data_IF_000310981121
#
_entry.id   IF_000310981121
#
_cell.length_a   1.000
_cell.length_b   1.000
_cell.length_c   1.000
_cell.angle_alpha   90.00
_cell.angle_beta   90.00
_cell.angle_gamma   90.00
#
_symmetry.space_group_name_H-M   'P 1'
#
loop_
_entity.id
_entity.type
_entity.pdbx_description
1 polymer ?
#
# COMPACT_ATOMS: atom_id res chain seq x y z
N UNK A 1 -15.20 9.52 12.77
CA UNK A 1 -16.56 8.70 11.97
C UNK A 1 -15.88 7.31 11.65
N UNK A 2 -15.51 5.85 12.28
CA UNK A 2 -15.28 4.77 12.19
C UNK A 2 -15.30 5.30 10.77
N UNK A 3 -14.03 4.74 9.68
CA UNK A 3 -14.52 4.13 8.51
C UNK A 3 -15.04 2.67 8.40
N UNK A 4 -16.00 1.99 8.19
CA UNK A 4 -16.19 0.65 8.36
C UNK A 4 -15.25 -0.19 7.75
N UNK A 5 -14.99 -1.45 8.41
CA UNK A 5 -14.31 -2.17 7.57
C UNK A 5 -14.77 -3.38 6.60
N UNK A 6 -14.80 -2.96 5.52
CA UNK A 6 -15.65 -3.28 4.52
C UNK A 6 -15.18 -4.59 4.18
N UNK A 7 -15.34 -5.93 3.99
CA UNK A 7 -14.97 -6.95 3.47
C UNK A 7 -14.65 -6.79 2.42
N UNK A 8 -13.43 -7.30 1.96
CA UNK A 8 -12.74 -6.81 1.03
C UNK A 8 -13.12 -7.87 -0.39
N UNK A 9 -13.47 -7.28 -1.35
CA UNK A 9 -13.94 -7.87 -2.62
C UNK A 9 -12.56 -8.48 -3.05
N UNK A 10 -12.49 -9.75 -3.20
CA UNK A 10 -11.81 -10.94 -3.96
C UNK A 10 -11.07 -9.75 -5.46
N UNK A 11 -11.59 -8.63 -6.10
CA UNK A 11 -11.08 -7.70 -7.15
C UNK A 11 -10.17 -7.11 -6.99
N UNK A 12 -8.87 -7.78 -8.09
CA UNK A 12 -7.81 -7.12 -8.49
C UNK A 12 -8.16 -6.10 -9.58
N UNK A 13 -9.14 -4.98 -9.04
CA UNK A 13 -8.70 -4.15 -10.10
C UNK A 13 -8.23 -2.76 -9.85
N UNK A 14 -7.59 -1.78 -10.38
CA UNK A 14 -6.87 -1.10 -10.58
C UNK A 14 -6.31 -0.12 -9.58
N UNK A 15 -5.34 0.03 -9.43
CA UNK A 15 -4.23 1.02 -8.26
C UNK A 15 -4.52 2.46 -8.88
N UNK A 16 -4.89 3.26 -8.13
CA UNK A 16 -4.94 4.73 -8.54
C UNK A 16 -4.26 5.56 -7.74
N UNK A 17 -3.46 5.19 -6.52
CA UNK A 17 -2.57 5.89 -6.15
C UNK A 17 -1.52 4.79 -5.24
N UNK A 18 -0.35 4.92 -4.74
CA UNK A 18 0.49 4.79 -4.73
C UNK A 18 1.54 5.67 -3.21
N UNK A 19 0.93 5.64 -2.06
CA UNK A 19 1.52 6.62 -1.13
C UNK A 19 2.98 6.23 -0.81
N UNK A 20 4.28 6.65 -1.13
CA UNK A 20 5.21 6.55 -1.16
C UNK A 20 5.67 7.43 0.59
N UNK A 21 5.44 7.38 1.32
CA UNK A 21 5.34 8.42 2.61
C UNK A 21 5.02 7.45 3.75
N UNK A 22 6.16 7.90 4.32
CA UNK A 22 6.45 6.92 5.24
C UNK A 22 5.35 7.31 6.71
N UNK A 23 5.48 6.45 7.73
CA UNK A 23 4.38 6.61 8.82
C UNK A 23 5.04 8.17 9.87
N UNK A 24 3.77 8.40 9.99
CA UNK A 24 3.47 9.77 10.90
C UNK A 24 3.97 10.89 9.84
N UNK A 25 3.83 10.82 8.41
CA UNK A 25 4.09 11.93 7.65
C UNK A 25 2.70 12.39 6.87
N UNK A 26 1.79 12.25 8.20
CA UNK A 26 0.19 12.75 7.82
C UNK A 26 -0.68 11.67 7.09
N UNK A 27 0.27 10.25 6.45
CA UNK A 27 -0.48 9.21 6.38
C UNK A 27 -1.95 9.09 6.07
N UNK A 28 -2.46 9.29 7.66
CA UNK A 28 -3.79 8.90 8.15
C UNK A 28 -4.65 10.35 7.09
N UNK A 29 -4.42 11.12 7.35
CA UNK A 29 -5.07 12.83 6.88
C UNK A 29 -5.15 12.05 5.29
N UNK A 30 -3.93 11.51 4.24
CA UNK A 30 -3.96 11.49 3.09
C UNK A 30 -5.07 10.05 2.49
N UNK A 31 -5.14 9.11 3.81
CA UNK A 31 -6.03 8.18 3.23
C UNK A 31 -7.44 8.55 3.32
N UNK A 32 -7.58 9.22 4.42
CA UNK A 32 -8.88 9.91 4.34
C UNK A 32 -9.35 10.70 3.15
N UNK A 33 -8.20 11.99 2.61
CA UNK A 33 -8.96 13.00 1.68
C UNK A 33 -9.08 11.85 0.11
N UNK A 34 -7.95 10.61 0.26
CA UNK A 34 -7.79 9.58 -1.32
C UNK A 34 -9.60 9.02 -1.22
N UNK A 35 -9.91 8.49 0.28
CA UNK A 35 -11.05 7.72 0.35
C UNK A 35 -12.23 8.90 0.03
N UNK A 36 -12.25 10.24 0.28
CA UNK A 36 -13.01 10.89 -0.26
C UNK A 36 -12.98 11.44 -1.46
N UNK A 37 -11.68 11.22 -2.58
CA UNK A 37 -12.18 11.86 -3.46
C UNK A 37 -12.12 10.85 -4.65
N UNK A 38 -11.88 9.84 -4.34
CA UNK A 38 -12.30 8.60 -5.39
C UNK A 38 -13.28 7.92 -5.27
N UNK A 39 -13.50 7.72 -3.56
CA UNK A 39 -14.89 6.92 -3.00
C UNK A 39 -14.43 5.35 -3.04
N UNK A 40 -13.87 5.39 -2.76
CA UNK A 40 -12.97 3.69 -2.76
C UNK A 40 -11.56 3.75 -1.74
N UNK A 41 -11.46 2.37 -0.99
CA UNK A 41 -11.16 2.27 0.03
C UNK A 41 -9.55 2.55 -0.30
N UNK A 42 -8.55 2.54 1.19
CA UNK A 42 -7.50 3.09 0.96
C UNK A 42 -7.10 2.38 1.97
N UNK A 43 -5.71 1.51 1.68
CA UNK A 43 -4.90 0.79 2.54
C UNK A 43 -4.00 1.26 3.16
N UNK A 44 -3.63 1.43 4.57
CA UNK A 44 -2.89 1.54 5.52
C UNK A 44 -2.71 0.41 6.76
N UNK A 45 -1.89 0.43 7.42
CA UNK A 45 -1.20 0.21 8.59
C UNK A 45 -2.08 -0.04 9.36
N UNK A 46 -3.06 0.79 9.66
CA UNK A 46 -4.19 0.67 10.62
C UNK A 46 -5.19 -0.69 9.89
N UNK A 47 -5.46 -0.61 8.45
CA UNK A 47 -6.29 -1.87 7.87
C UNK A 47 -5.39 -2.92 8.68
N UNK A 48 -4.21 -3.39 8.39
CA UNK A 48 -3.41 -4.76 8.62
C UNK A 48 -3.33 -4.63 9.96
N UNK A 49 -3.29 -3.72 11.12
CA UNK A 49 -3.40 -4.21 12.71
C UNK A 49 -5.18 -4.57 12.91
N UNK A 50 -6.25 -3.62 12.29
CA UNK A 50 -7.24 -4.02 12.91
C UNK A 50 -8.31 -4.72 11.69
N UNK A 51 -7.66 -4.67 10.73
CA UNK A 51 -8.83 -5.90 9.91
C UNK A 51 -8.42 -6.80 9.20
N UNK A 52 -7.06 -7.12 8.51
CA UNK A 52 -6.20 -8.12 7.92
C UNK A 52 -5.00 -8.26 8.56
N UNK A 53 -5.15 -8.58 9.80
CA UNK A 53 -3.79 -9.07 10.50
C UNK A 53 -3.54 -9.83 9.44
N UNK A 54 -3.81 -11.02 9.27
CA UNK A 54 -3.25 -12.41 8.33
C UNK A 54 -2.51 -11.65 7.22
N UNK A 55 -2.99 -10.75 6.52
CA UNK A 55 -1.50 -9.87 5.63
C UNK A 55 -0.40 -10.14 5.87
N UNK A 56 -0.34 -9.64 7.53
CA UNK A 56 1.34 -9.63 7.95
C UNK A 56 1.92 -10.73 7.42
N UNK A 57 1.52 -12.29 7.47
CA UNK A 57 2.64 -13.26 6.86
C UNK A 57 2.23 -13.15 5.23
N UNK A 58 1.44 -12.38 4.66
CA UNK A 58 1.73 -11.90 3.08
C UNK A 58 3.05 -10.73 2.89
N UNK A 59 3.09 -9.87 3.83
CA UNK A 59 3.78 -9.05 3.82
C UNK A 59 6.07 -9.31 3.99
N UNK A 60 5.55 -9.94 5.36
CA UNK A 60 6.43 -11.02 5.40
C UNK A 60 7.29 -11.84 3.84
N UNK A 61 6.06 -12.14 3.05
CA UNK A 61 6.71 -13.00 1.91
C UNK A 61 7.04 -12.43 1.46
N UNK A 62 6.41 -10.95 0.75
CA UNK A 62 7.08 -9.68 0.41
C UNK A 62 8.55 -9.41 0.50
N UNK A 63 8.88 -9.05 1.70
CA UNK A 63 10.25 -8.41 2.08
C UNK A 63 10.88 -9.72 1.45
N UNK A 64 10.97 -11.28 2.08
CA UNK A 64 11.91 -12.30 2.06
C UNK A 64 11.68 -12.26 0.25
N UNK A 65 10.96 -12.58 -0.54
CA UNK A 65 11.08 -12.54 -1.62
C UNK A 65 11.84 -11.42 -2.41
N UNK A 66 11.30 -9.89 -2.00
CA UNK A 66 12.26 -8.55 -2.52
C UNK A 66 13.78 -9.14 -2.14
N UNK A 67 14.23 -9.71 -0.86
CA UNK A 67 15.67 -9.60 -0.04
C UNK A 67 16.28 -10.75 -0.93
N UNK A 68 15.56 -11.77 -1.32
CA UNK A 68 16.39 -12.67 -2.11
C UNK A 68 16.38 -12.61 -3.95
N UNK A 69 15.40 -11.71 -4.01
CA UNK A 69 15.83 -11.42 -5.53
C UNK A 69 16.57 -10.51 -6.14
N UNK A 70 16.94 -10.81 -7.30
CA UNK A 70 18.57 -10.06 -7.68
C UNK A 70 17.88 -8.41 -8.45
N UNK A 71 16.77 -9.28 -9.25
CA UNK A 71 16.04 -7.79 -9.81
C UNK A 71 15.27 -7.28 -8.56
N UNK A 72 14.63 -7.45 -7.45
CA UNK A 72 13.67 -7.21 -6.33
C UNK A 72 12.30 -7.23 -7.15
N UNK A 73 12.13 -8.09 -7.81
CA UNK A 73 11.11 -8.26 -8.08
C UNK A 73 10.14 -9.52 -7.06
N UNK A 74 8.67 -9.33 -7.47
CA UNK A 74 7.57 -10.04 -6.92
C UNK A 74 6.68 -10.50 -7.23
N UNK A 75 6.04 -11.55 -7.06
CA UNK A 75 4.97 -12.13 -7.79
C UNK A 75 3.69 -11.15 -8.09
N UNK A 76 3.02 -10.42 -8.78
CA UNK A 76 2.03 -9.54 -8.54
C UNK A 76 0.74 -10.21 -7.79
N UNK A 77 0.85 -11.44 -7.70
CA UNK A 77 -0.59 -12.07 -7.17
C UNK A 77 -0.62 -11.92 -5.68
N UNK A 78 0.66 -11.58 -5.03
CA UNK A 78 0.50 -11.05 -3.55
C UNK A 78 0.04 -9.92 -3.64
N UNK A 79 0.86 -8.86 -4.21
CA UNK A 79 0.02 -7.78 -4.27
C UNK A 79 -1.75 -7.65 -4.18
N UNK A 80 -1.93 -8.75 -5.42
CA UNK A 80 -3.36 -8.53 -5.73
C UNK A 80 -4.32 -8.87 -4.51
N UNK A 81 -3.43 -10.15 -3.43
CA UNK A 81 -4.24 -10.57 -2.41
C UNK A 81 -4.74 -9.33 -1.52
N UNK A 82 -2.95 -8.91 -1.37
CA UNK A 82 -3.22 -7.51 -0.07
C UNK A 82 -4.16 -6.67 -0.82
N UNK A 83 -4.07 -6.16 -2.05
CA UNK A 83 -4.96 -4.60 -2.00
C UNK A 83 -6.30 -5.45 -2.73
N UNK A 84 -6.78 -6.78 -2.68
CA UNK A 84 -8.02 -6.65 -3.16
C UNK A 84 -8.87 -6.13 -2.26
N UNK A 85 -10.00 -5.19 -2.98
CA UNK A 85 -11.37 -4.35 -3.22
C UNK A 85 -10.39 -3.13 -2.98
N UNK A 86 -9.34 -2.81 -2.96
CA UNK A 86 -8.81 -1.51 -2.32
C UNK A 86 -8.09 -0.36 -3.39
N UNK A 87 -8.01 0.38 -3.86
CA UNK A 87 -7.80 1.30 -4.94
C UNK A 87 -6.77 2.39 -4.49
N UNK A 88 -6.03 2.60 -3.48
CA UNK A 88 -4.91 3.44 -3.30
C UNK A 88 -4.44 2.70 -1.74
N UNK A 89 -2.94 2.95 -1.55
CA UNK A 89 -2.36 2.23 -0.58
C UNK A 89 -1.27 3.93 0.15
N UNK A 90 -1.24 3.53 1.11
CA UNK A 90 -0.63 4.71 1.99
C UNK A 90 0.50 3.95 3.23
N UNK A 91 1.20 4.62 3.87
CA UNK A 91 1.82 4.29 5.19
C UNK A 91 2.66 3.02 4.86
N UNK A 92 3.33 2.18 5.84
CA UNK A 92 3.71 1.10 5.97
C UNK A 92 2.69 -0.34 6.13
N UNK A 93 2.88 -1.58 5.51
CA UNK A 93 4.00 -1.29 5.15
C UNK A 93 4.13 -1.33 3.27
N UNK A 94 3.29 -0.93 2.76
CA UNK A 94 2.91 -0.59 1.26
C UNK A 94 4.29 0.64 0.66
N UNK A 95 4.46 1.38 1.42
CA UNK A 95 5.12 2.81 1.10
C UNK A 95 6.76 2.10 1.26
N UNK A 96 6.87 0.85 1.87
CA UNK A 96 8.69 0.41 1.69
C UNK A 96 8.63 -0.47 0.65
N UNK A 97 7.39 -0.63 -0.12
CA UNK A 97 7.70 -1.44 -2.21
C UNK A 97 7.05 -0.77 -2.44
N UNK A 98 7.21 0.63 -2.45
CA UNK A 98 6.54 1.28 -3.73
C UNK A 98 7.32 1.11 -5.28
N UNK A 99 8.95 0.92 -5.27
CA UNK A 99 9.36 0.44 -6.32
C UNK A 99 8.75 -0.86 -7.14
N UNK A 100 7.82 -1.70 -6.03
CA UNK A 100 7.65 -2.80 -7.03
C UNK A 100 6.34 -2.84 -6.77
N UNK A 101 5.28 -1.86 -6.69
CA UNK A 101 3.74 -1.45 -6.68
C UNK A 101 3.66 -0.74 -7.67
N UNK A 102 4.76 -0.08 -8.29
CA UNK A 102 5.05 1.22 -9.80
C UNK A 102 4.96 0.00 -10.82
N UNK A 103 5.56 -1.43 -10.63
CA UNK A 103 6.02 -2.20 -11.25
C UNK A 103 4.53 -3.14 -11.60
N UNK A 104 4.39 -3.65 -10.84
CA UNK A 104 2.81 -4.04 -10.83
C UNK A 104 1.43 -3.32 -11.36
N UNK A 105 1.40 -1.86 -10.89
CA UNK A 105 0.37 -0.80 -10.89
C UNK A 105 1.07 0.19 -12.13
N UNK A 106 1.42 -0.34 -12.91
CA UNK A 106 1.86 0.85 -14.00
C UNK A 106 1.36 2.32 -13.93
N UNK A 107 -0.20 2.18 -14.12
CA UNK A 107 -0.64 3.31 -14.28
C UNK A 107 -1.27 4.56 -13.08
N UNK A 108 -0.42 4.13 -12.12
CA UNK A 108 -1.12 4.35 -10.24
C UNK A 108 -0.47 5.40 -10.32
N UNK A 109 -0.72 6.79 -9.95
CA UNK A 109 -0.17 7.82 -9.85
C UNK A 109 0.88 8.04 -8.30
N UNK A 110 2.30 8.02 -8.17
CA UNK A 110 2.78 7.93 -7.09
C UNK A 110 2.96 9.53 -6.20
N UNK A 111 2.21 9.14 -4.97
CA UNK A 111 2.58 9.97 -4.00
C UNK A 111 3.98 10.43 -3.41
N UNK A 112 4.74 11.29 -2.94
CA UNK A 112 5.61 11.53 -1.92
C UNK A 112 5.41 12.23 -0.87
N UNK A 113 5.48 11.99 0.51
CA UNK A 113 5.54 12.82 1.57
C UNK A 113 6.97 14.08 1.25
N UNK A 114 7.23 15.04 1.37
CA UNK A 114 8.19 16.21 1.04
C UNK A 114 8.91 15.97 2.50
N UNK A 115 8.27 14.93 3.53
CA UNK A 115 9.68 15.03 4.76
C UNK A 115 10.30 13.55 4.82
N UNK A 116 9.98 12.51 3.82
CA UNK A 116 10.10 11.04 3.75
C UNK A 116 11.61 11.33 2.47
N UNK A 117 11.50 12.19 1.78
CA UNK A 117 12.44 12.34 0.74
C UNK A 117 14.37 12.63 1.41
N UNK A 118 13.94 13.50 2.38
CA UNK A 118 15.33 13.28 3.62
C UNK A 118 16.15 12.19 4.53
N UNK A 119 15.31 10.98 4.12
CA UNK A 119 15.94 10.60 5.12
C UNK A 119 16.31 8.74 4.40
N UNK A 120 16.16 8.46 3.08
CA UNK A 120 16.33 7.75 2.39
C UNK A 120 17.55 7.53 1.33
N UNK A 121 18.32 8.64 1.11
CA UNK A 121 19.60 8.14 -0.12
C UNK A 121 20.79 8.59 0.65
N UNK A 122 21.06 8.23 1.56
CA UNK A 122 22.72 7.71 1.51
C UNK A 122 23.11 6.38 2.43
#
# INVERSE_FOLDING_TARGET
>A
MAVDGKSRTGDSGPMFVIGAGLGRTGTLSLKTALEIIYDQPCYHMIELLTHHKDDSRKWLEVDRLVSESVDGKVDPKLFYEIFGGYRCTVDFPSCAYYPQLMQVYPEAKVSGSLIGFLCGFD
#
